data_IF_840452648278
#
_entry.id   IF_840452648278
#
_cell.length_a   1.000
_cell.length_b   1.000
_cell.length_c   1.000
_cell.angle_alpha   90.00
_cell.angle_beta   90.00
_cell.angle_gamma   90.00
#
_symmetry.space_group_name_H-M   'P 1'
#
loop_
_entity.id
_entity.type
_entity.pdbx_description
1 polymer ?
#
# COMPACT_ATOMS: atom_id res chain seq x y z
N UNK A 1 1.57 -9.15 -1.35
CA UNK A 1 3.24 -9.36 -0.90
C UNK A 1 3.56 -9.50 0.70
N UNK A 2 4.37 -10.43 0.64
CA UNK A 2 5.15 -10.26 1.70
C UNK A 2 5.97 -9.37 2.56
N UNK A 3 6.64 -8.52 2.96
CA UNK A 3 7.91 -8.31 3.35
C UNK A 3 8.87 -8.59 3.44
N UNK A 4 10.00 -8.08 3.32
CA UNK A 4 11.61 -8.43 3.34
C UNK A 4 11.79 -9.90 4.72
N UNK A 5 11.28 -8.82 5.87
CA UNK A 5 11.53 -8.98 7.30
C UNK A 5 10.24 -10.05 7.33
N UNK A 6 9.16 -10.29 6.65
CA UNK A 6 7.86 -11.45 6.67
C UNK A 6 6.83 -10.59 8.59
N UNK A 7 7.35 -9.75 8.53
CA UNK A 7 6.39 -9.18 9.41
C UNK A 7 5.30 -8.49 8.74
N UNK A 8 4.82 -8.07 7.64
CA UNK A 8 3.58 -7.63 6.84
C UNK A 8 3.62 -7.98 5.54
N UNK A 9 1.99 -8.44 5.75
CA UNK A 9 1.20 -8.51 4.07
C UNK A 9 0.63 -7.12 3.49
N UNK A 10 1.14 -7.11 2.54
CA UNK A 10 0.90 -5.86 1.72
C UNK A 10 -0.07 -5.62 0.29
N UNK A 11 -0.71 -5.36 0.03
CA UNK A 11 -1.91 -6.09 -1.20
C UNK A 11 -2.74 -4.38 -1.22
N UNK A 12 -2.83 -4.06 -2.65
CA UNK A 12 -3.95 -3.27 -3.33
C UNK A 12 -5.37 -4.03 -2.80
N UNK A 13 -6.12 -3.02 -2.66
CA UNK A 13 -7.74 -3.59 -2.95
C UNK A 13 -8.54 -2.34 -3.31
N UNK A 14 -9.30 -2.93 -4.45
CA UNK A 14 -10.63 -1.82 -5.01
C UNK A 14 -11.65 -1.78 -3.23
N UNK A 15 -12.51 -0.45 -3.51
CA UNK A 15 -13.58 -0.15 -3.06
C UNK A 15 -13.43 -0.79 -1.52
N UNK A 16 -12.26 -0.87 -0.66
CA UNK A 16 -11.97 -1.14 0.21
C UNK A 16 -12.14 -0.61 1.66
N UNK A 17 -13.03 -0.72 2.58
CA UNK A 17 -13.06 0.10 4.05
C UNK A 17 -12.25 1.00 4.45
N UNK A 18 -12.40 2.47 4.12
CA UNK A 18 -11.08 3.62 4.78
C UNK A 18 -10.33 3.99 3.41
N UNK A 19 -10.27 3.21 2.53
CA UNK A 19 -9.63 3.83 1.22
C UNK A 19 -9.71 5.10 1.25
N UNK A 20 -8.62 5.50 0.59
CA UNK A 20 -8.60 7.00 0.11
C UNK A 20 -9.46 7.44 -1.43
N UNK A 21 -9.47 6.29 -2.18
CA UNK A 21 -9.49 6.76 -3.20
C UNK A 21 -10.62 5.33 -3.81
N UNK A 22 -10.25 4.61 -5.26
CA UNK A 22 -10.95 3.83 -5.73
C UNK A 22 -9.93 2.51 -4.96
N UNK A 23 -8.51 2.58 -6.11
CA UNK A 23 -7.71 1.26 -5.62
C UNK A 23 -6.82 2.00 -4.96
N UNK A 24 -6.89 1.08 -3.80
CA UNK A 24 -5.61 2.10 -2.30
C UNK A 24 -5.15 0.62 -1.69
N UNK A 25 -3.54 0.81 -0.98
CA UNK A 25 -2.43 0.01 -0.89
C UNK A 25 -3.02 0.21 0.91
N UNK A 26 -3.06 -1.72 1.19
CA UNK A 26 -3.49 -1.62 2.77
C UNK A 26 -2.19 -2.19 2.80
N UNK A 27 -1.95 -2.50 4.47
CA UNK A 27 -1.42 -3.64 5.30
C UNK A 27 -1.86 -4.04 6.25
N UNK A 28 -1.15 -5.41 6.39
CA UNK A 28 -1.98 -6.23 7.90
C UNK A 28 -0.59 -6.66 8.56
N UNK A 29 -0.28 -6.45 9.83
CA UNK A 29 0.69 -7.10 10.64
C UNK A 29 0.53 -8.33 10.95
N UNK A 30 2.02 -8.80 10.79
CA UNK A 30 1.82 -10.66 11.11
C UNK A 30 1.70 -10.35 12.59
N UNK A 31 1.04 -11.81 13.24
CA UNK A 31 0.91 -12.01 14.69
C UNK A 31 0.61 -13.62 14.91
N UNK A 32 1.09 -13.65 16.39
CA UNK A 32 1.01 -14.92 16.51
C UNK A 32 -0.25 -15.84 16.15
N UNK A 33 -1.59 -15.24 15.77
CA UNK A 33 -2.71 -16.08 15.26
C UNK A 33 -3.15 -15.91 13.90
N UNK A 34 -1.79 -15.35 12.87
CA UNK A 34 -2.13 -15.15 11.46
C UNK A 34 -1.54 -13.75 11.43
N UNK A 35 -2.51 -13.28 10.69
CA UNK A 35 -2.45 -11.69 9.34
C UNK A 35 -3.74 -11.09 10.56
N UNK A 36 -3.17 -9.56 11.10
CA UNK A 36 -4.22 -8.61 12.09
C UNK A 36 -5.40 -8.34 10.85
N UNK A 37 -6.34 -7.49 11.59
CA UNK A 37 -7.00 -6.92 9.90
C UNK A 37 -5.90 -5.88 9.51
N UNK A 38 -6.91 -5.72 8.11
CA UNK A 38 -5.91 -4.77 7.61
C UNK A 38 -6.28 -3.67 7.21
N UNK A 39 -5.81 -2.58 7.92
CA UNK A 39 -5.73 -0.97 7.15
C UNK A 39 -4.80 -0.59 6.23
N UNK A 40 -4.96 1.05 6.14
CA UNK A 40 -4.42 1.53 4.77
C UNK A 40 -3.02 1.91 4.99
N UNK A 41 -2.70 1.54 3.93
CA UNK A 41 -0.53 1.65 4.29
C UNK A 41 0.07 3.51 5.15
N UNK A 42 -0.29 3.94 4.34
CA UNK A 42 -0.27 5.67 4.66
C UNK A 42 -0.79 6.76 4.20
N UNK A 43 -1.42 7.61 4.15
CA UNK A 43 -1.76 9.41 3.62
C UNK A 43 -0.57 9.25 2.60
N UNK A 44 0.77 9.26 2.46
CA UNK A 44 1.88 9.73 1.82
C UNK A 44 2.18 8.12 0.81
N UNK A 45 1.06 7.37 0.77
CA UNK A 45 1.32 6.29 -0.35
C UNK A 45 -0.88 6.78 -1.15
N UNK A 46 -1.31 6.59 -0.48
CA UNK A 46 -2.80 6.33 -0.59
C UNK A 46 -3.52 7.89 -1.23
N UNK A 47 -4.01 8.22 -1.90
CA UNK A 47 -4.20 9.49 -2.24
C UNK A 47 -5.89 8.86 -2.75
N UNK A 48 -6.15 10.16 -3.78
CA UNK A 48 -7.96 10.14 -4.18
C UNK A 48 -7.49 8.83 -5.92
N UNK A 49 -6.60 8.82 -5.91
CA UNK A 49 -5.95 8.37 -7.49
C UNK A 49 -5.93 6.73 -6.95
N UNK A 50 -5.54 5.67 -8.05
CA UNK A 50 -5.37 4.66 -8.18
C UNK A 50 -4.25 4.12 -7.64
N UNK A 51 -3.93 3.17 -6.20
CA UNK A 51 -2.51 3.09 -6.13
C UNK A 51 -2.66 1.47 -6.15
N UNK A 52 -1.91 0.77 -6.96
CA UNK A 52 -1.62 -0.40 -7.11
C UNK A 52 -0.41 -0.99 -7.05
N UNK A 53 -0.28 -2.96 -7.35
CA UNK A 53 1.08 -3.04 -7.14
C UNK A 53 2.26 -3.01 -6.37
N UNK A 54 2.03 -3.04 -4.83
CA UNK A 54 2.73 -2.38 -3.89
C UNK A 54 4.20 -3.83 -3.83
N UNK A 55 5.00 -3.13 -4.13
CA UNK A 55 6.79 -3.86 -4.15
C UNK A 55 7.68 -3.09 -3.03
N UNK A 56 8.15 -4.45 -1.99
CA UNK A 56 9.73 -4.04 -1.75
C UNK A 56 10.88 -4.36 -2.24
N UNK A 57 11.99 -3.25 -2.26
CA UNK A 57 13.26 -3.89 -3.10
C UNK A 57 13.73 -5.55 -2.33
N UNK A 58 14.31 -6.31 -2.80
CA UNK A 58 14.77 -7.23 -2.43
C UNK A 58 15.26 -6.94 -0.69
N UNK A 59 16.45 -5.80 -0.43
CA UNK A 59 16.61 -5.42 0.47
C UNK A 59 15.62 -4.70 1.36
N UNK A 60 14.68 -4.70 1.10
CA UNK A 60 13.94 -3.51 2.21
C UNK A 60 14.48 -2.08 2.28
N UNK A 61 15.08 -1.69 1.18
CA UNK A 61 15.24 -0.05 1.71
C UNK A 61 14.27 0.66 0.86
N UNK A 62 13.90 0.27 0.33
CA UNK A 62 12.63 1.16 -1.22
C UNK A 62 11.06 0.12 -1.07
N UNK A 63 10.29 1.21 -1.34
CA UNK A 63 9.00 0.50 -1.53
C UNK A 63 8.56 1.31 -2.36
N UNK A 64 7.74 0.65 -3.75
CA UNK A 64 7.69 0.50 -4.56
C UNK A 64 6.37 0.15 -4.85
N UNK A 65 5.54 1.11 -6.18
CA UNK A 65 4.12 1.55 -6.51
C UNK A 65 3.78 1.53 -7.49
N UNK A 66 2.35 1.64 -8.15
CA UNK A 66 2.26 2.03 -9.31
C UNK A 66 1.28 3.26 -9.23
N UNK A 67 1.11 4.20 -9.49
CA UNK A 67 -0.15 5.02 -9.27
C UNK A 67 -0.73 5.78 -10.75
N UNK A 68 -2.09 5.16 -11.04
CA UNK A 68 -2.70 6.61 -12.29
C UNK A 68 -4.03 7.30 -11.68
N UNK A 69 -3.72 8.85 -12.20
CA UNK A 69 -4.89 9.68 -12.08
C UNK A 69 -5.85 9.31 -11.86
N UNK A 70 -7.60 9.57 -10.87
CA UNK A 70 -8.53 8.52 -11.34
C UNK A 70 -9.33 9.72 -12.25
N UNK A 71 -9.66 9.43 -13.15
CA UNK A 71 -10.49 10.17 -14.23
C UNK A 71 -12.19 10.19 -13.75
N UNK A 72 -12.70 9.29 -13.22
CA UNK A 72 -13.73 8.72 -13.03
C UNK A 72 -14.60 7.77 -13.93
N UNK A 73 -15.60 6.65 -13.74
CA UNK A 73 -16.35 6.06 -14.12
C UNK A 73 -14.89 4.72 -14.07
N UNK A 74 -14.61 4.21 -13.70
CA UNK A 74 -13.46 3.44 -14.41
C UNK A 74 -12.19 3.85 -15.21
N UNK A 75 -12.29 4.97 -15.73
CA UNK A 75 -11.20 5.63 -16.35
C UNK A 75 -10.07 6.45 -15.70
N UNK A 76 -9.02 5.80 -16.62
CA UNK A 76 -7.78 5.65 -15.54
C UNK A 76 -6.90 6.77 -16.55
N UNK A 77 -5.70 7.98 -15.86
CA UNK A 77 -4.67 8.21 -16.55
C UNK A 77 -3.50 7.36 -16.56
N UNK A 78 -2.61 8.24 -17.00
CA UNK A 78 -1.61 7.21 -18.08
C UNK A 78 -1.20 6.55 -16.13
N UNK A 79 -0.11 5.37 -16.05
CA UNK A 79 -0.03 4.73 -15.10
C UNK A 79 1.79 4.80 -15.08
N UNK A 80 2.54 5.39 -14.05
CA UNK A 80 3.52 5.96 -13.30
C UNK A 80 3.64 4.86 -12.17
N UNK A 81 5.30 4.71 -11.98
CA UNK A 81 5.94 4.09 -11.37
C UNK A 81 6.59 5.03 -10.07
N UNK A 82 6.00 4.79 -8.74
CA UNK A 82 6.32 5.81 -7.62
C UNK A 82 7.23 4.94 -6.72
N UNK A 83 8.27 5.35 -5.68
CA UNK A 83 8.73 4.88 -5.17
C UNK A 83 9.51 5.89 -3.87
N UNK A 84 9.98 5.26 -3.00
CA UNK A 84 10.06 5.90 -1.88
C UNK A 84 10.62 5.34 -0.51
N UNK A 85 12.15 5.41 0.20
CA UNK A 85 12.52 4.93 1.26
C UNK A 85 11.29 4.41 2.23
N UNK A 86 11.71 2.83 2.22
CA UNK A 86 10.88 2.03 3.13
C UNK A 86 10.74 2.79 5.15
N UNK A 87 11.44 3.13 4.87
CA UNK A 87 11.36 3.51 6.54
C UNK A 87 10.62 4.70 6.60
N UNK A 88 10.17 5.54 5.79
CA UNK A 88 8.82 6.75 5.48
C UNK A 88 7.79 6.02 5.53
N UNK A 89 7.86 5.10 5.46
CA UNK A 89 6.15 4.40 5.67
C UNK A 89 5.89 4.30 7.04
N UNK A 90 6.96 3.92 7.65
CA UNK A 90 6.86 4.04 9.26
C UNK A 90 5.59 2.86 9.76
N UNK A 91 5.83 1.77 9.26
CA UNK A 91 4.98 0.54 9.56
C UNK A 91 5.03 0.01 10.52
N UNK A 92 6.11 0.47 12.12
CA UNK A 92 5.89 -0.28 13.28
C UNK A 92 4.51 0.57 13.88
N UNK A 93 4.38 2.16 13.31
CA UNK A 93 3.40 2.91 13.90
C UNK A 93 1.71 2.97 13.58
N UNK A 94 2.06 1.78 12.24
CA UNK A 94 0.61 1.55 11.88
C UNK A 94 -0.54 1.47 12.82
N UNK A 95 -0.14 1.01 13.80
CA UNK A 95 -1.28 0.68 14.87
C UNK A 95 -1.20 2.14 16.01
N UNK A 96 -1.80 2.92 15.65
CA UNK A 96 -3.78 2.94 16.71
C UNK A 96 -4.78 3.90 15.64
#
# INVERSE_FOLDING_TARGET
>A
MISPDGNYLVFNSYDAPNGAGGEDIFVSKKTENGWSKAKPISALINTKDEESSPRFSRDGKYFFFSRAESLGNYEFGEWSIFFMETEYLNLENIDD
#
